data_IF_904858438860
#
_entry.id   IF_904858438860
#
_cell.length_a   1.000
_cell.length_b   1.000
_cell.length_c   1.000
_cell.angle_alpha   90.00
_cell.angle_beta   90.00
_cell.angle_gamma   90.00
#
_symmetry.space_group_name_H-M   'P 1'
#
loop_
_entity.id
_entity.type
_entity.pdbx_description
1 polymer ?
#
# COMPACT_ATOMS: atom_id res chain seq x y z
N UNK A 1 33.27 -17.50 -10.46
CA UNK A 1 31.97 -18.21 -9.19
C UNK A 1 30.65 -17.87 -10.09
N UNK A 2 30.16 -18.91 -10.82
CA UNK A 2 28.92 -18.83 -11.11
C UNK A 2 27.61 -18.84 -10.39
N UNK A 3 26.67 -17.85 -10.25
CA UNK A 3 25.71 -18.13 -8.96
C UNK A 3 24.94 -18.18 -9.86
N UNK A 4 24.46 -19.70 -9.80
CA UNK A 4 23.46 -20.72 -10.40
C UNK A 4 22.14 -20.54 -10.29
N UNK A 5 21.45 -19.63 -10.85
CA UNK A 5 20.06 -19.16 -10.59
C UNK A 5 19.10 -20.12 -10.68
N UNK A 6 19.29 -20.39 -9.95
CA UNK A 6 17.90 -21.37 -9.83
C UNK A 6 16.85 -20.96 -9.71
N UNK A 7 16.11 -21.33 -9.85
CA UNK A 7 14.17 -20.66 -10.00
C UNK A 7 13.81 -21.16 -8.83
N UNK A 8 14.31 -19.92 -7.96
CA UNK A 8 13.88 -20.22 -6.14
C UNK A 8 12.77 -20.13 -6.41
N UNK A 9 11.90 -21.23 -5.62
CA UNK A 9 10.60 -21.64 -5.40
C UNK A 9 10.55 -20.53 -4.74
N UNK A 10 9.11 -19.80 -5.65
CA UNK A 10 8.65 -18.38 -4.56
C UNK A 10 8.68 -18.49 -2.77
N UNK A 11 9.23 -17.49 -2.69
CA UNK A 11 9.51 -17.45 -1.17
C UNK A 11 8.12 -17.86 -0.55
N UNK A 12 8.45 -18.75 0.81
CA UNK A 12 6.89 -19.32 1.11
C UNK A 12 6.99 -18.59 2.74
N UNK A 13 7.96 -17.92 3.22
CA UNK A 13 7.95 -16.99 4.05
C UNK A 13 8.71 -15.53 4.20
N UNK A 14 8.26 -14.65 5.20
CA UNK A 14 9.59 -13.74 5.13
C UNK A 14 10.63 -13.86 5.39
N UNK A 15 11.08 -14.85 6.44
CA UNK A 15 12.58 -15.00 6.82
C UNK A 15 13.21 -16.03 4.97
N UNK A 16 12.40 -16.22 4.33
CA UNK A 16 12.78 -17.06 3.35
C UNK A 16 12.92 -15.68 1.96
N UNK A 17 12.17 -15.40 1.72
CA UNK A 17 12.29 -13.65 1.47
C UNK A 17 13.28 -12.89 2.05
N UNK A 18 13.79 -12.66 3.12
CA UNK A 18 14.93 -12.04 3.53
C UNK A 18 16.42 -12.62 3.27
N UNK A 19 16.45 -14.42 3.47
CA UNK A 19 17.45 -15.07 2.62
C UNK A 19 17.62 -14.61 1.69
N UNK A 20 16.60 -14.51 0.41
CA UNK A 20 17.02 -14.48 -1.23
C UNK A 20 17.19 -12.73 -1.61
N UNK A 21 17.43 -12.16 -0.60
CA UNK A 21 17.45 -11.12 -1.00
C UNK A 21 19.32 -10.80 -0.99
N UNK A 22 19.67 -9.80 -1.49
CA UNK A 22 21.40 -9.31 -1.75
C UNK A 22 21.89 -8.39 -0.47
N UNK A 23 23.33 -8.76 0.08
CA UNK A 23 23.64 -7.53 1.39
C UNK A 23 23.27 -6.15 1.19
N UNK A 24 22.90 -5.74 0.06
CA UNK A 24 22.98 -4.50 -0.56
C UNK A 24 21.15 -3.86 -0.18
N UNK A 25 20.36 -4.40 -0.40
CA UNK A 25 18.72 -4.45 -0.04
C UNK A 25 18.51 -4.88 1.55
N UNK A 26 19.95 -5.81 2.20
CA UNK A 26 19.30 -5.76 3.29
C UNK A 26 19.98 -4.65 3.89
N UNK A 27 21.01 -4.39 3.87
CA UNK A 27 21.89 -2.51 4.12
C UNK A 27 20.66 -2.34 3.69
N UNK A 28 20.09 -1.95 2.71
CA UNK A 28 19.03 -0.10 2.53
C UNK A 28 17.67 -0.76 3.70
N UNK A 29 17.37 -2.01 4.02
CA UNK A 29 16.51 -2.65 4.76
C UNK A 29 16.52 -2.27 6.29
N UNK A 30 17.58 -2.09 6.56
CA UNK A 30 18.11 -1.73 7.79
C UNK A 30 18.54 -0.37 8.26
N UNK A 31 18.92 0.68 6.92
CA UNK A 31 18.97 2.07 7.10
C UNK A 31 17.57 2.49 7.02
N UNK A 32 16.73 2.10 6.19
CA UNK A 32 15.49 2.67 6.26
C UNK A 32 14.56 1.90 7.95
N UNK A 33 14.55 1.18 8.50
CA UNK A 33 14.17 0.67 9.58
C UNK A 33 15.12 0.30 10.51
N UNK A 34 15.57 1.57 11.31
CA UNK A 34 16.86 1.22 12.06
C UNK A 34 16.35 0.73 13.49
N UNK A 35 14.89 0.19 13.77
CA UNK A 35 14.15 0.10 14.79
C UNK A 35 14.25 -1.68 14.71
N UNK A 36 14.81 -2.41 13.85
CA UNK A 36 15.15 -3.87 13.81
C UNK A 36 16.66 -4.00 14.36
N UNK A 37 17.17 -2.99 14.30
CA UNK A 37 18.54 -3.46 14.95
C UNK A 37 19.02 -3.49 16.33
N UNK A 38 18.16 -2.59 16.78
CA UNK A 38 17.77 -2.60 18.26
C UNK A 38 17.45 -3.30 18.87
N UNK A 39 17.60 -4.94 19.81
CA UNK A 39 18.82 -5.41 19.83
C UNK A 39 19.14 -5.77 18.64
N UNK A 40 19.96 -6.02 18.59
CA UNK A 40 21.23 -6.78 16.73
C UNK A 40 19.97 -7.85 16.97
N UNK A 41 20.03 -8.25 15.93
CA UNK A 41 19.01 -9.81 16.01
C UNK A 41 20.62 -10.42 15.31
N UNK A 42 20.56 -11.64 16.11
CA UNK A 42 21.75 -12.95 15.64
C UNK A 42 21.77 -13.81 14.27
N UNK A 43 20.34 -13.56 13.95
CA UNK A 43 19.77 -14.24 12.27
C UNK A 43 18.53 -13.56 11.58
N UNK A 44 18.38 -14.13 10.51
CA UNK A 44 17.77 -13.51 9.51
C UNK A 44 15.86 -13.76 10.39
N UNK A 45 15.91 -14.94 10.59
CA UNK A 45 14.83 -15.25 11.39
C UNK A 45 14.26 -14.47 12.41
N UNK A 46 15.43 -14.15 13.36
CA UNK A 46 14.73 -12.90 14.44
C UNK A 46 14.70 -11.80 13.88
N UNK A 47 15.40 -11.89 12.60
CA UNK A 47 15.02 -10.18 11.74
C UNK A 47 13.40 -10.24 11.64
N UNK A 48 13.33 -11.44 10.88
CA UNK A 48 12.15 -11.37 10.36
C UNK A 48 10.68 -11.48 11.14
N UNK A 49 11.49 -12.70 12.23
CA UNK A 49 10.33 -12.28 13.19
C UNK A 49 9.85 -11.15 13.97
N UNK A 50 10.85 -9.74 13.91
CA UNK A 50 10.85 -8.77 14.63
C UNK A 50 10.31 -7.91 13.42
N UNK A 51 10.85 -7.75 12.18
CA UNK A 51 9.82 -6.72 11.44
C UNK A 51 8.68 -6.79 11.21
N UNK A 52 7.54 -8.53 11.35
CA UNK A 52 6.70 -8.80 11.39
C UNK A 52 5.88 -8.16 13.22
N UNK A 53 6.67 -7.60 14.18
CA UNK A 53 6.27 -6.96 15.15
C UNK A 53 5.04 -6.02 14.79
N UNK A 54 3.82 -5.56 15.28
CA UNK A 54 3.14 -4.58 15.69
C UNK A 54 3.91 -3.45 15.65
N UNK A 55 4.58 -2.71 17.03
CA UNK A 55 5.17 -1.89 16.97
C UNK A 55 5.84 -1.40 15.79
N UNK A 56 6.96 -2.56 15.22
CA UNK A 56 7.81 -2.52 13.76
C UNK A 56 7.33 -1.82 12.63
N UNK A 57 6.00 -2.34 12.76
CA UNK A 57 5.48 -2.11 11.33
C UNK A 57 4.49 -0.82 11.37
N UNK A 58 3.91 -0.28 12.66
CA UNK A 58 3.16 0.86 12.62
C UNK A 58 4.44 2.12 12.28
N UNK A 59 5.78 1.82 12.90
CA UNK A 59 7.34 2.65 12.38
C UNK A 59 7.31 2.61 10.83
N UNK A 60 7.27 1.44 10.70
CA UNK A 60 7.29 1.43 9.29
C UNK A 60 5.86 2.38 8.39
N UNK A 61 4.89 2.00 8.19
CA UNK A 61 3.73 2.58 8.02
C UNK A 61 3.93 4.12 8.00
N UNK A 62 4.17 4.63 9.39
CA UNK A 62 4.67 5.97 9.59
C UNK A 62 5.78 7.07 8.92
N UNK A 63 6.43 5.80 8.45
CA UNK A 63 7.64 6.71 7.45
C UNK A 63 6.90 6.75 6.08
N UNK A 64 5.91 6.00 5.67
CA UNK A 64 5.68 5.95 4.15
C UNK A 64 4.92 7.06 3.81
N UNK A 65 5.38 7.64 2.34
CA UNK A 65 4.81 8.70 1.94
C UNK A 65 3.33 7.96 1.64
N UNK A 66 2.47 9.22 0.99
CA UNK A 66 1.16 9.20 1.03
C UNK A 66 0.62 8.62 -0.09
N UNK A 67 0.91 8.26 -1.18
CA UNK A 67 1.02 6.83 -2.29
C UNK A 67 1.19 5.96 -1.75
N UNK A 68 2.28 5.40 -1.46
CA UNK A 68 3.18 4.43 -0.72
C UNK A 68 2.10 3.80 0.68
N UNK A 69 1.39 4.60 1.39
CA UNK A 69 0.39 3.95 2.26
C UNK A 69 -0.30 4.08 1.12
N UNK A 70 -1.11 4.97 0.45
CA UNK A 70 -2.46 4.40 -0.24
C UNK A 70 -2.52 2.69 -0.69
N UNK A 71 -0.90 2.98 -1.40
CA UNK A 71 -1.06 1.48 -1.95
C UNK A 71 -1.04 0.34 -1.08
N UNK A 72 -0.20 0.21 0.00
CA UNK A 72 -0.31 -1.09 1.25
C UNK A 72 -1.97 -1.20 1.64
N UNK A 73 -2.77 0.14 1.56
CA UNK A 73 -4.18 0.28 1.53
C UNK A 73 -4.96 -0.55 0.71
N UNK A 74 -4.97 -0.60 -0.34
CA UNK A 74 -4.94 -1.07 -1.19
C UNK A 74 -4.96 -3.01 -1.23
N UNK A 75 -3.47 -3.39 -1.02
CA UNK A 75 -3.16 -4.30 -1.02
C UNK A 75 -3.60 -5.30 0.57
N UNK A 76 -4.12 -4.20 1.12
CA UNK A 76 -4.68 -4.98 2.42
C UNK A 76 -6.18 -5.61 2.14
N UNK A 77 -6.44 -4.79 1.11
CA UNK A 77 -8.06 -4.93 0.70
C UNK A 77 -7.84 -6.03 -0.34
N UNK A 78 -6.82 -5.82 -1.14
CA UNK A 78 -7.07 -7.28 -2.46
C UNK A 78 -6.96 -8.32 -1.77
N UNK A 79 -6.91 -9.65 -3.12
CA UNK A 79 -6.58 -10.90 -2.58
C UNK A 79 -5.55 -11.20 -1.89
N UNK A 80 -5.21 -12.47 -1.28
CA UNK A 80 -3.67 -12.59 -0.88
C UNK A 80 -3.51 -13.88 -1.35
N UNK A 81 -2.44 -14.35 -2.71
CA UNK A 81 -1.97 -13.40 -2.82
C UNK A 81 -2.22 -12.30 -4.06
N UNK A 82 -1.93 -11.37 -4.16
CA UNK A 82 -2.65 -10.37 -5.37
C UNK A 82 -1.44 -9.99 -6.10
N UNK A 83 -2.28 -9.84 -7.79
CA UNK A 83 -1.67 -9.45 -9.08
C UNK A 83 -0.56 -8.24 -8.61
N UNK A 84 0.28 -7.35 -9.58
CA UNK A 84 0.34 -6.31 -9.93
C UNK A 84 -0.70 -5.64 -10.52
N UNK A 85 -0.89 -6.35 -11.83
CA UNK A 85 -2.29 -5.68 -12.46
C UNK A 85 -3.45 -5.89 -11.43
N UNK A 86 -4.06 -6.53 -10.76
CA UNK A 86 -5.25 -6.39 -9.72
C UNK A 86 -4.59 -5.25 -8.75
N UNK A 87 -3.71 -4.89 -8.25
CA UNK A 87 -3.02 -3.75 -7.31
C UNK A 87 -3.38 -2.62 -7.93
N UNK A 88 -3.35 -2.82 -9.37
CA UNK A 88 -3.01 -1.27 -10.60
C UNK A 88 -4.43 -1.49 -10.92
N UNK A 89 -5.38 -1.97 -10.99
CA UNK A 89 -6.74 -1.53 -11.46
C UNK A 89 -7.58 -1.16 -9.90
N UNK A 90 -7.06 -1.60 -8.82
CA UNK A 90 -7.82 -1.01 -8.08
C UNK A 90 -7.52 1.01 -7.59
N UNK A 91 -6.18 0.74 -7.91
CA UNK A 91 -5.50 1.83 -7.71
C UNK A 91 -5.88 2.59 -8.94
N UNK A 92 -6.03 2.59 -10.04
CA UNK A 92 -6.02 3.04 -11.05
C UNK A 92 -7.57 3.42 -11.73
N UNK A 93 -8.54 2.35 -10.81
CA UNK A 93 -9.64 2.57 -11.88
C UNK A 93 -9.80 1.84 -13.06
N UNK A 94 -11.15 2.14 -13.52
CA UNK A 94 -11.63 1.78 -14.66
C UNK A 94 -10.40 2.78 -15.89
N UNK A 95 -9.89 3.76 -15.60
CA UNK A 95 -9.69 4.46 -16.55
C UNK A 95 -7.71 4.49 -16.83
N UNK A 96 -7.68 3.50 -16.19
CA UNK A 96 -5.68 3.29 -15.85
C UNK A 96 -5.04 4.26 -15.72
N UNK A 97 -5.23 5.54 -14.76
CA UNK A 97 -4.56 6.68 -14.77
C UNK A 97 -3.42 6.71 -14.45
N UNK A 98 -2.47 7.49 -15.61
CA UNK A 98 -0.99 7.04 -15.97
C UNK A 98 -0.39 7.48 -14.72
N UNK A 99 -0.39 8.33 -13.98
CA UNK A 99 0.27 8.93 -13.14
C UNK A 99 0.57 7.76 -12.05
N UNK A 100 -0.43 6.75 -11.72
CA UNK A 100 -1.16 5.83 -10.82
C UNK A 100 0.58 4.62 -11.20
N UNK A 101 0.25 4.33 -12.55
CA UNK A 101 1.08 3.57 -13.58
C UNK A 101 2.40 3.79 -13.55
N UNK A 102 2.65 4.98 -13.63
CA UNK A 102 4.02 5.45 -13.34
C UNK A 102 4.22 5.26 -11.65
N UNK A 103 3.81 5.85 -10.89
CA UNK A 103 4.31 6.01 -9.50
C UNK A 103 4.26 4.24 -9.18
N UNK A 104 3.19 3.65 -9.29
CA UNK A 104 3.10 2.34 -8.40
C UNK A 104 4.33 1.05 -8.62
N UNK A 105 5.37 1.44 -9.42
CA UNK A 105 6.65 0.39 -9.74
C UNK A 105 7.66 1.30 -8.59
N UNK A 106 7.74 2.24 -7.69
CA UNK A 106 8.07 3.24 -6.71
C UNK A 106 7.81 3.00 -5.44
N UNK A 107 6.43 2.76 -5.28
CA UNK A 107 5.63 2.35 -4.23
C UNK A 107 5.74 0.79 -4.14
N UNK A 108 5.93 0.32 -4.93
CA UNK A 108 6.20 -1.13 -4.35
C UNK A 108 7.54 -1.59 -4.18
N UNK A 109 8.52 -1.42 -4.94
CA UNK A 109 9.97 -1.10 -4.30
C UNK A 109 10.08 -0.27 -3.22
N UNK A 110 9.49 0.53 -2.77
CA UNK A 110 9.51 1.00 -1.79
C UNK A 110 8.77 0.31 -0.13
N UNK A 111 7.70 -0.20 -0.34
CA UNK A 111 7.17 -1.59 0.57
C UNK A 111 8.02 -2.78 0.51
N UNK A 112 8.89 -3.31 -0.48
CA UNK A 112 9.76 -3.97 -0.28
C UNK A 112 10.87 -3.99 -0.05
N UNK A 113 11.36 -2.64 0.28
CA UNK A 113 12.75 -1.87 0.84
C UNK A 113 12.25 -1.79 2.47
N UNK A 114 10.72 -1.69 2.96
CA UNK A 114 10.65 -1.63 4.42
C UNK A 114 10.69 -3.51 4.77
N UNK A 115 10.17 -4.23 4.25
CA UNK A 115 10.30 -5.52 4.09
C UNK A 115 8.25 -5.61 5.11
N UNK A 116 7.86 -4.64 4.18
CA UNK A 116 6.15 -4.84 4.09
C UNK A 116 5.64 -5.62 3.24
N UNK A 117 5.89 -5.72 2.03
CA UNK A 117 5.79 -6.59 0.72
C UNK A 117 6.93 -7.27 0.51
N UNK A 118 6.67 -8.94 0.13
CA UNK A 118 7.57 -9.71 -0.02
C UNK A 118 6.69 -10.52 -1.53
N UNK A 119 7.53 -11.42 -2.07
CA UNK A 119 7.17 -12.05 -3.37
C UNK A 119 7.40 -11.16 -4.52
N UNK A 120 6.97 -12.21 -5.94
CA UNK A 120 7.55 -11.47 -7.06
C UNK A 120 5.79 -10.36 -7.61
N UNK A 121 5.73 -10.07 -8.75
CA UNK A 121 5.12 -8.84 -9.16
C UNK A 121 3.70 -9.87 -9.65
N UNK A 122 3.46 -11.17 -9.28
CA UNK A 122 2.33 -12.20 -9.85
C UNK A 122 1.99 -12.38 -8.71
N UNK A 123 2.47 -12.51 -7.14
CA UNK A 123 2.23 -13.01 -5.98
C UNK A 123 2.89 -12.07 -4.63
N UNK A 124 2.23 -10.71 -4.87
CA UNK A 124 2.35 -9.85 -3.56
C UNK A 124 1.90 -10.56 -2.89
N UNK A 125 2.71 -10.61 -1.85
CA UNK A 125 2.01 -10.44 -0.15
C UNK A 125 2.36 -9.58 1.03
N UNK A 126 1.47 -8.87 1.40
CA UNK A 126 1.58 -8.13 2.30
C UNK A 126 1.81 -8.63 3.92
N UNK A 127 2.67 -8.13 5.06
CA UNK A 127 3.02 -9.00 6.04
C UNK A 127 1.62 -8.81 6.91
N UNK A 128 1.22 -10.28 7.20
CA UNK A 128 -0.08 -10.33 7.87
C UNK A 128 -0.17 -9.16 8.97
N UNK A 129 0.09 -8.65 9.59
CA UNK A 129 0.15 -7.19 10.41
C UNK A 129 0.46 -5.82 9.99
N UNK A 130 1.10 -5.98 9.18
CA UNK A 130 0.33 -5.15 8.32
C UNK A 130 -1.01 -4.61 7.44
N UNK A 131 -1.42 -5.77 6.97
CA UNK A 131 -2.42 -6.26 6.84
C UNK A 131 -3.94 -5.87 7.71
N UNK A 132 -4.09 -6.57 9.04
CA UNK A 132 -4.33 -5.93 10.08
C UNK A 132 -5.09 -4.62 10.79
N UNK A 133 -3.43 -4.21 10.09
CA UNK A 133 -3.27 -2.79 10.84
C UNK A 133 -4.10 -1.69 9.68
N UNK A 134 -4.23 -2.12 8.56
CA UNK A 134 -4.86 -1.60 7.27
C UNK A 134 -5.94 -2.00 6.88
N UNK A 135 -6.42 -3.29 7.08
CA UNK A 135 -7.61 -3.83 6.63
C UNK A 135 -8.66 -2.34 6.79
N UNK A 136 -9.92 -1.72 6.43
CA UNK A 136 -10.98 -1.49 7.30
C UNK A 136 -11.56 -2.36 8.29
N UNK A 137 -11.17 -1.28 9.92
CA UNK A 137 -12.06 -1.75 10.68
C UNK A 137 -13.02 -1.05 10.17
N UNK A 138 -14.43 -2.29 10.48
CA UNK A 138 -15.83 -1.81 10.51
C UNK A 138 -16.14 -0.31 11.31
N UNK A 139 -15.20 0.51 11.94
CA UNK A 139 -15.19 1.71 12.47
C UNK A 139 -14.84 3.08 11.87
N UNK A 140 -14.43 2.86 10.52
CA UNK A 140 -13.97 4.17 9.75
C UNK A 140 -14.42 3.68 8.37
N UNK A 141 -16.04 3.86 8.31
CA UNK A 141 -16.38 3.91 6.72
C UNK A 141 -16.32 5.72 6.69
N UNK A 142 -15.41 6.15 5.56
CA UNK A 142 -15.25 7.77 5.20
C UNK A 142 -16.50 8.29 5.01
N UNK A 143 -17.58 9.19 5.61
CA UNK A 143 -18.44 9.46 5.42
C UNK A 143 -18.63 9.78 3.90
N UNK A 144 -19.69 9.34 3.21
CA UNK A 144 -20.03 9.67 1.27
C UNK A 144 -19.73 11.74 1.72
N UNK A 145 -18.47 12.21 1.25
CA UNK A 145 -18.70 13.68 0.88
C UNK A 145 -20.39 13.96 -0.18
N UNK A 146 -21.08 14.72 1.11
CA UNK A 146 -22.39 15.18 0.37
C UNK A 146 -22.22 15.69 -1.23
N UNK A 147 -22.78 15.07 -2.03
CA UNK A 147 -22.95 15.57 -3.51
C UNK A 147 -24.04 17.24 -3.10
N UNK A 148 -22.97 17.98 -4.07
CA UNK A 148 -23.62 19.56 -4.14
C UNK A 148 -25.02 19.49 -4.41
N UNK A 149 -26.01 20.33 -3.26
CA UNK A 149 -27.11 20.17 -3.70
C UNK A 149 -27.32 20.94 -5.24
N UNK A 150 -28.08 20.70 -6.36
CA UNK A 150 -28.27 21.07 -7.66
C UNK A 150 -29.37 22.45 -7.20
N UNK A 151 -29.11 23.49 -7.00
CA UNK A 151 -29.61 25.09 -6.68
C UNK A 151 -30.48 24.95 -7.72
N UNK A 152 -31.46 24.81 -7.88
CA UNK A 152 -33.21 25.47 -8.67
C UNK A 152 -32.80 26.41 -8.78
N UNK A 153 -33.13 27.14 -10.43
CA UNK A 153 -32.92 28.46 -10.63
C UNK A 153 -34.64 28.83 -10.36
N UNK A 154 -34.40 30.25 -9.88
CA UNK A 154 -35.63 31.18 -9.30
C UNK A 154 -35.87 31.58 -10.70
N UNK A 155 -37.65 31.06 -10.80
CA UNK A 155 -38.31 31.23 -11.55
C UNK A 155 -38.99 32.52 -11.27
N UNK A 156 -38.36 33.63 -12.39
CA UNK A 156 -38.98 34.81 -12.37
C UNK A 156 -40.09 34.71 -12.86
N UNK A 157 -40.95 35.63 -11.99
CA UNK A 157 -42.16 36.54 -11.79
C UNK A 157 -41.81 38.14 -12.84
N UNK A 158 -42.98 37.45 -14.13
CA UNK A 158 -43.05 39.02 -14.83
C UNK A 158 -44.39 39.49 -13.92
N UNK A 159 -43.64 40.98 -13.67
CA UNK A 159 -44.68 42.25 -13.06
C UNK A 159 -45.06 42.65 -14.62
N UNK A 160 -46.09 42.94 -14.56
CA UNK A 160 -46.97 44.40 -15.71
C UNK A 160 -47.92 43.30 -16.04
N UNK A 161 -49.40 44.35 -15.89
CA UNK A 161 -49.63 45.59 -15.96
C UNK A 161 -50.62 45.52 -15.20
N UNK A 162 -51.39 46.67 -13.86
CA UNK A 162 -51.16 47.96 -14.09
C UNK A 162 -52.51 47.94 -15.15
N UNK A 163 -53.75 48.85 -14.70
CA UNK A 163 -54.91 49.99 -14.40
C UNK A 163 -56.20 49.41 -15.03
N UNK A 164 -56.97 49.47 -14.97
CA UNK A 164 -57.95 50.66 -15.60
C UNK A 164 -58.49 50.67 -16.47
N UNK A 165 -60.10 50.53 -16.76
CA UNK A 165 -61.30 51.53 -16.43
C UNK A 165 -62.55 50.37 -16.95
#
# INVERSE_FOLDING_TARGET
MSNEDKPAAAPRSLAEALRARDDASLSALLRARPDLITPVPTDLTQLATRAGTRASVVRALERLDRFTLQTAEALAVAPDPATYDELLALMAGDDADRAVTNALPRALAALRDQALVWGSDDRLRLVRTARELLAPSPSTRPRPASAPRSRRPRRACPRAGCRRS
#
